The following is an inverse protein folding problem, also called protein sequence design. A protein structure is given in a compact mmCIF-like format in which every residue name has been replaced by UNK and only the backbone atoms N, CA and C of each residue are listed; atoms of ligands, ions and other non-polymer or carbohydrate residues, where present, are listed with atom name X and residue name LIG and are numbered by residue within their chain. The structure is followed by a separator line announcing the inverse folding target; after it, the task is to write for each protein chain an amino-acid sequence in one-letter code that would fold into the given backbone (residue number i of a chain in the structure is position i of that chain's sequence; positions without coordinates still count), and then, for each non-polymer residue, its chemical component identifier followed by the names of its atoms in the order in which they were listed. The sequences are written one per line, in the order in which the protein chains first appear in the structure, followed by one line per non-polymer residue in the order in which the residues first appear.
data_IF_585402870111
#
_entry.id   IF_585402870111
#
_cell.length_a   1.000
_cell.length_b   1.000
_cell.length_c   1.000
_cell.angle_alpha   90.00
_cell.angle_beta   90.00
_cell.angle_gamma   90.00
#
_symmetry.space_group_name_H-M   'P 1'
#
loop_
_entity.id
_entity.type
_entity.pdbx_description
1 polymer ?
#
# COMPACT_ATOMS: atom_id res chain seq x y z
N UNK A 1 -25.27 6.85 -10.60
CA UNK A 1 -25.18 8.38 -10.35
C UNK A 1 -24.00 8.11 -8.88
N UNK A 2 -23.80 7.29 -7.74
CA UNK A 2 -23.23 6.68 -6.92
C UNK A 2 -21.61 6.78 -7.18
N UNK A 3 -21.93 5.89 -7.85
CA UNK A 3 -20.00 5.21 -8.62
C UNK A 3 -19.54 6.68 -8.97
N UNK A 4 -19.92 7.47 -10.37
CA UNK A 4 -19.33 9.12 -11.10
C UNK A 4 -19.25 9.87 -9.61
N UNK A 5 -20.21 10.05 -9.13
CA UNK A 5 -19.81 10.85 -7.35
C UNK A 5 -18.26 10.27 -7.07
N UNK A 6 -18.27 9.38 -6.14
CA UNK A 6 -17.22 8.57 -5.41
C UNK A 6 -16.25 8.46 -6.32
N UNK A 7 -16.07 8.15 -8.01
CA UNK A 7 -15.04 8.60 -8.72
C UNK A 7 -14.33 10.22 -8.38
N UNK A 8 -15.12 10.98 -8.66
CA UNK A 8 -14.78 12.43 -8.69
C UNK A 8 -14.14 12.98 -7.46
N UNK A 9 -14.68 12.07 -6.34
CA UNK A 9 -13.89 12.63 -4.95
C UNK A 9 -12.45 12.24 -4.64
N UNK A 10 -12.86 10.52 -5.12
CA UNK A 10 -11.35 10.12 -5.33
C UNK A 10 -10.12 10.73 -6.10
N UNK A 11 -10.55 11.30 -7.42
CA UNK A 11 -10.13 11.74 -8.36
C UNK A 11 -9.23 13.08 -7.75
N UNK A 12 -10.08 14.18 -7.06
CA UNK A 12 -10.12 15.03 -6.10
C UNK A 12 -8.84 15.21 -4.96
N UNK A 13 -9.90 14.22 -3.88
CA UNK A 13 -8.98 14.17 -2.44
C UNK A 13 -8.02 13.52 -2.97
N UNK A 14 -7.47 12.57 -3.73
CA UNK A 14 -6.54 12.06 -4.20
C UNK A 14 -4.91 12.72 -4.81
N UNK A 15 -5.62 13.91 -5.66
CA UNK A 15 -4.73 14.65 -6.39
C UNK A 15 -4.18 13.65 -7.72
N UNK A 16 -5.80 12.81 -8.53
CA UNK A 16 -5.56 12.51 -9.43
C UNK A 16 -6.34 12.81 -10.22
N UNK A 17 -6.22 12.57 -11.97
CA UNK A 17 -7.24 12.55 -12.78
C UNK A 17 -8.37 11.41 -12.87
N UNK A 18 -9.32 11.88 -13.49
CA UNK A 18 -10.57 10.89 -13.34
C UNK A 18 -10.09 9.95 -14.12
N UNK A 19 -9.83 9.00 -14.74
CA UNK A 19 -9.41 8.09 -15.37
C UNK A 19 -8.79 7.16 -14.39
N UNK A 20 -7.76 8.11 -13.96
CA UNK A 20 -6.68 7.03 -12.99
C UNK A 20 -7.60 6.88 -11.55
N UNK A 21 -8.50 7.66 -11.23
CA UNK A 21 -9.55 7.18 -10.45
C UNK A 21 -10.14 5.97 -10.07
N UNK A 22 -11.22 6.61 -11.30
CA UNK A 22 -12.18 5.44 -11.39
C UNK A 22 -11.34 3.85 -12.31
N UNK A 23 -10.11 3.87 -12.59
CA UNK A 23 -9.14 2.48 -13.33
C UNK A 23 -9.09 2.00 -11.64
N UNK A 24 -8.41 3.09 -10.72
CA UNK A 24 -8.53 2.06 -9.27
C UNK A 24 -9.55 1.23 -8.90
N UNK A 25 -10.55 2.28 -8.59
CA UNK A 25 -11.98 1.92 -8.25
C UNK A 25 -12.42 0.20 -8.84
N UNK A 26 -12.30 0.21 -10.09
CA UNK A 26 -12.69 -0.77 -10.91
C UNK A 26 -11.56 -2.27 -11.14
N UNK A 27 -10.27 -1.68 -10.90
CA UNK A 27 -9.33 -2.47 -10.61
C UNK A 27 -9.23 -3.16 -9.45
N UNK A 28 -9.71 -2.24 -8.50
CA UNK A 28 -9.81 -2.97 -7.45
C UNK A 28 -10.83 -4.03 -6.54
N UNK A 29 -11.80 -3.43 -7.05
CA UNK A 29 -13.12 -4.28 -7.48
C UNK A 29 -13.04 -5.80 -7.38
N UNK A 30 -12.37 -5.74 -9.04
CA UNK A 30 -11.96 -7.08 -9.37
C UNK A 30 -10.66 -7.97 -8.92
N UNK A 31 -9.69 -7.22 -8.73
CA UNK A 31 -8.55 -7.60 -8.51
C UNK A 31 -8.65 -8.11 -6.86
N UNK A 32 -9.40 -7.55 -6.20
CA UNK A 32 -9.19 -7.32 -4.60
C UNK A 32 -10.81 -8.21 -4.24
N UNK A 33 -11.51 -8.85 -5.25
CA UNK A 33 -12.91 -8.94 -5.13
C UNK A 33 -13.57 -8.33 -3.97
N UNK A 34 -13.38 -7.19 -4.07
CA UNK A 34 -13.65 -6.51 -2.95
C UNK A 34 -15.26 -5.77 -3.38
N UNK A 35 -16.55 -5.30 -2.58
CA UNK A 35 -17.57 -4.54 -3.07
C UNK A 35 -17.26 -3.31 -3.36
N UNK A 36 -17.71 -2.26 -3.48
CA UNK A 36 -17.74 -1.04 -4.08
C UNK A 36 -17.44 -0.61 -2.73
N UNK A 37 -18.02 -0.42 -1.33
CA UNK A 37 -17.78 -0.05 -0.11
C UNK A 37 -16.81 -0.82 0.08
N UNK A 38 -16.42 -1.99 0.12
CA UNK A 38 -14.58 -2.04 0.53
C UNK A 38 -13.40 -1.19 -0.30
N UNK A 39 -13.91 -1.23 -1.23
CA UNK A 39 -12.93 -0.12 -2.11
C UNK A 39 -13.09 1.43 -1.60
N UNK A 40 -14.29 1.91 -1.27
CA UNK A 40 -14.38 3.16 -1.00
C UNK A 40 -14.08 3.11 0.27
N UNK A 41 -13.66 1.88 1.70
CA UNK A 41 -13.02 1.87 2.65
C UNK A 41 -11.23 1.92 2.66
N UNK A 42 -11.03 1.34 1.70
CA UNK A 42 -9.32 1.58 1.58
C UNK A 42 -8.90 2.66 1.14
N UNK A 43 -9.89 3.53 0.11
CA UNK A 43 -9.65 5.10 -0.21
C UNK A 43 -9.33 5.40 0.58
N UNK A 44 -10.56 5.56 1.76
CA UNK A 44 -10.37 6.80 3.09
C UNK A 44 -9.38 6.50 4.04
N UNK A 45 -8.86 5.13 3.93
CA UNK A 45 -7.41 4.53 4.59
C UNK A 45 -6.03 5.33 4.07
N UNK A 46 -6.26 5.43 2.43
CA UNK A 46 -5.32 5.27 2.15
C UNK A 46 -4.56 6.91 1.81
N UNK A 47 -6.17 7.67 1.86
CA UNK A 47 -6.32 9.20 2.05
C UNK A 47 -5.79 9.56 3.22
N UNK A 48 -6.51 8.97 4.40
CA UNK A 48 -6.24 8.72 5.63
C UNK A 48 -4.51 8.91 6.02
N UNK A 49 -3.61 7.97 5.59
CA UNK A 49 -2.26 7.71 5.84
C UNK A 49 -1.63 8.82 5.51
N UNK A 50 -1.97 9.31 3.61
CA UNK A 50 -1.87 10.19 2.65
C UNK A 50 -1.45 11.85 3.66
N UNK A 51 -2.83 11.83 4.17
CA UNK A 51 -2.63 13.58 5.00
C UNK A 51 -2.00 13.27 6.35
N UNK A 52 -1.91 12.43 7.08
CA UNK A 52 -0.57 12.33 8.14
C UNK A 52 0.73 11.73 8.23
N UNK A 53 1.38 11.30 7.04
CA UNK A 53 2.71 11.20 6.85
C UNK A 53 3.58 11.71 5.48
N UNK A 54 4.93 12.06 5.54
CA UNK A 54 5.29 12.31 4.52
C UNK A 54 5.37 11.46 3.25
N UNK A 55 4.21 11.64 2.27
CA UNK A 55 3.97 10.81 1.56
C UNK A 55 2.79 11.42 0.71
N UNK A 56 2.09 11.28 -0.03
CA UNK A 56 0.60 11.53 -0.81
C UNK A 56 -0.07 10.24 -0.96
N UNK A 57 -1.61 10.47 -0.82
CA UNK A 57 -2.61 9.37 -0.85
C UNK A 57 -2.79 9.26 -2.34
N UNK A 58 -1.89 9.59 -3.39
CA UNK A 58 -1.86 8.83 -4.79
C UNK A 58 -0.59 8.40 -4.89
N UNK A 59 0.21 8.53 -4.94
CA UNK A 59 1.65 7.89 -4.52
C UNK A 59 1.09 6.54 -3.73
N UNK A 60 0.63 6.10 -2.22
CA UNK A 60 0.16 5.11 -1.43
C UNK A 60 -1.00 3.89 -2.76
N UNK A 61 -1.78 4.71 -3.49
CA UNK A 61 -2.61 4.34 -4.43
C UNK A 61 -1.71 3.73 -5.13
N UNK A 62 -0.92 4.03 -6.24
CA UNK A 62 0.01 3.19 -7.36
C UNK A 62 0.80 2.44 -6.52
N UNK A 63 1.13 2.75 -5.26
CA UNK A 63 2.27 1.54 -4.47
C UNK A 63 1.21 -0.03 -4.24
N UNK A 64 0.10 0.27 -3.98
CA UNK A 64 -1.50 -0.61 -3.77
C UNK A 64 -1.73 -1.43 -5.08
N UNK A 65 -2.13 -0.30 -5.94
CA UNK A 65 -2.18 -1.37 -6.88
C UNK A 65 -1.23 -2.09 -7.45
N UNK A 66 0.18 -1.75 -7.55
CA UNK A 66 1.22 -2.72 -7.96
C UNK A 66 1.26 -4.00 -6.94
N UNK A 67 1.44 -3.81 -5.99
CA UNK A 67 1.96 -4.89 -4.84
C UNK A 67 0.58 -5.50 -4.17
N UNK A 68 -0.57 -4.84 -4.03
CA UNK A 68 -1.77 -5.78 -3.16
C UNK A 68 -2.50 -7.04 -3.62
N UNK A 69 -2.46 -7.10 -4.43
CA UNK A 69 -2.77 -8.94 -5.34
C UNK A 69 -1.91 -9.55 -4.63
N UNK A 70 -0.57 -9.19 -4.41
CA UNK A 70 0.44 -10.40 -4.15
C UNK A 70 0.65 -10.10 -2.82
N UNK A 71 -0.03 -9.34 -2.04
CA UNK A 71 -0.46 -9.27 -0.98
C UNK A 71 -1.23 -10.35 -0.60
N UNK A 72 -2.20 -10.16 -0.99
CA UNK A 72 -3.46 -10.88 -0.91
C UNK A 72 -3.48 -12.57 -0.83
N UNK A 73 -2.23 -12.71 -2.23
CA UNK A 73 -1.91 -14.48 -1.87
C UNK A 73 -0.83 -14.45 -0.70
N UNK A 74 -0.17 -13.44 0.01
CA UNK A 74 0.75 -14.00 0.26
C UNK A 74 -0.03 -13.83 2.11
N UNK A 75 -1.42 -13.46 2.03
CA UNK A 75 -1.83 -13.39 3.89
C UNK A 75 -1.91 -12.32 3.77
N UNK A 76 -1.47 -10.79 3.42
CA UNK A 76 -1.65 -9.44 3.88
C UNK A 76 -2.88 -8.96 2.99
N UNK A 77 -3.70 -7.98 3.81
CA UNK A 77 -4.60 -7.14 3.26
C UNK A 77 -4.61 -5.98 2.66
N UNK A 78 -4.91 -5.43 1.60
CA UNK A 78 -5.06 -4.36 0.49
C UNK A 78 -4.05 -3.21 1.97
N UNK A 79 -4.96 -2.82 3.27
CA UNK A 79 -4.83 -2.00 4.20
C UNK A 79 -3.49 -2.21 4.66
N UNK A 80 -2.80 -3.44 4.75
CA UNK A 80 -1.42 -3.19 5.59
C UNK A 80 -0.83 -2.93 4.19
N UNK A 81 -1.18 -3.55 3.75
CA UNK A 81 0.05 -3.25 1.79
C UNK A 81 0.04 -1.55 1.63
N UNK A 82 -1.18 -0.94 1.86
CA UNK A 82 -0.80 0.53 2.12
C UNK A 82 0.10 1.34 3.30
N UNK A 83 0.00 0.66 4.43
CA UNK A 83 0.70 0.81 5.68
C UNK A 83 2.47 0.76 5.07
N UNK A 84 2.24 -0.55 4.58
CA UNK A 84 4.40 -0.85 4.13
C UNK A 84 4.17 0.12 3.02
N UNK A 85 3.46 0.27 2.03
CA UNK A 85 3.80 1.43 1.06
C UNK A 85 4.30 2.87 2.04
N UNK A 86 3.18 3.23 2.44
CA UNK A 86 3.28 4.35 3.49
C UNK A 86 4.84 4.73 4.08
N UNK A 87 4.58 3.78 4.73
CA UNK A 87 6.22 2.96 5.47
C UNK A 87 7.79 3.71 4.82
N UNK A 88 8.00 3.16 3.52
CA UNK A 88 8.54 3.11 2.49
C UNK A 88 9.17 4.48 2.05
N UNK A 89 7.82 5.24 1.57
CA UNK A 89 8.02 6.29 0.87
C UNK A 89 8.00 7.54 2.01
N UNK A 90 7.11 7.50 3.29
CA UNK A 90 7.93 8.35 4.24
C UNK A 90 9.31 8.33 4.57
N UNK A 91 9.86 7.29 4.47
CA UNK A 91 11.22 7.40 4.74
C UNK A 91 12.24 7.39 3.51
N UNK A 92 11.72 7.72 2.27
CA UNK A 92 12.47 7.90 1.02
C UNK A 92 12.62 7.18 -0.16
N UNK A 93 11.78 5.78 -0.23
CA UNK A 93 12.08 5.07 -1.28
C UNK A 93 11.04 5.97 -2.22
N UNK A 94 11.46 5.99 -3.29
CA UNK A 94 10.88 5.91 -4.54
C UNK A 94 9.65 5.28 -4.34
N UNK A 95 8.63 6.13 -5.53
CA UNK A 95 7.20 5.60 -5.20
C UNK A 95 7.10 4.65 -6.36
N UNK A 96 8.04 4.54 -7.72
CA UNK A 96 7.85 3.81 -8.58
C UNK A 96 8.72 2.42 -8.15
N UNK A 97 9.65 2.65 -7.04
CA UNK A 97 9.99 0.88 -6.31
C UNK A 97 9.54 0.64 -5.21
N UNK A 98 8.86 0.92 -4.66
CA UNK A 98 7.91 0.35 -3.14
C UNK A 98 7.25 -0.56 -4.07
N UNK A 99 6.33 -0.58 -4.77
CA UNK A 99 5.43 -1.61 -5.37
C UNK A 99 6.31 -2.83 -5.80
N UNK A 100 7.57 -2.76 -6.15
CA UNK A 100 8.14 -3.71 -6.25
C UNK A 100 8.73 -4.13 -5.34
N UNK A 101 9.40 -3.87 -4.64
CA UNK A 101 10.41 -3.77 -3.20
C UNK A 101 8.74 -5.01 -2.40
N UNK A 102 7.94 -4.19 -2.24
CA UNK A 102 6.68 -4.79 -1.72
C UNK A 102 6.16 -6.20 -1.78
N UNK A 103 5.98 -6.68 -3.28
CA UNK A 103 5.79 -7.69 -4.02
C UNK A 103 6.83 -8.48 -3.92
N UNK A 104 8.07 -7.78 -3.94
CA UNK A 104 9.41 -8.86 -3.64
C UNK A 104 9.29 -10.11 -2.35
N UNK A 105 9.02 -8.83 -1.49
CA UNK A 105 8.85 -9.39 -0.41
C UNK A 105 8.09 -10.40 0.19
N UNK A 106 7.07 -9.91 -0.16
CA UNK A 106 5.73 -10.65 -0.25
C UNK A 106 5.87 -12.58 -1.04
N UNK A 107 6.20 -12.17 -2.43
CA UNK A 107 6.63 -13.43 -3.29
C UNK A 107 7.73 -14.53 -2.23
N UNK A 108 8.84 -13.32 -1.82
CA UNK A 108 9.79 -14.58 -1.15
C UNK A 108 9.60 -15.21 0.45
N UNK A 109 8.57 -14.71 0.79
CA UNK A 109 7.94 -15.05 2.05
C UNK A 109 7.13 -16.43 1.93
N UNK A 110 6.36 -16.29 0.32
CA UNK A 110 5.69 -17.14 0.50
C UNK A 110 6.43 -18.61 -0.29
N UNK A 111 7.73 -18.48 -0.23
CA UNK A 111 8.31 -19.37 -0.71
C UNK A 111 7.97 -21.11 -0.10
N UNK A 112 8.17 -20.78 1.05
CA UNK A 112 8.04 -22.15 2.14
C UNK A 112 9.55 -23.05 1.32
N UNK A 113 8.89 -24.69 0.88
CA UNK A 113 9.76 -25.07 0.06
C UNK A 113 10.21 -25.03 -1.13
N UNK A 114 10.12 -24.10 -2.01
CA UNK A 114 10.74 -23.20 -3.00
C UNK A 114 11.95 -22.10 -2.92
N UNK A 115 12.23 -22.16 -1.39
CA UNK A 115 13.06 -21.23 -1.29
C UNK A 115 14.54 -21.94 -1.65
N UNK A 116 15.21 -21.06 -2.21
CA UNK A 116 16.87 -21.86 -2.34
C UNK A 116 17.81 -22.30 -0.96
N UNK A 117 18.67 -22.56 -1.86
CA UNK A 117 19.48 -23.40 0.11
C UNK A 117 19.88 -21.93 0.70
N UNK A 118 20.05 -20.96 -0.46
CA UNK A 118 21.03 -19.79 0.67
C UNK A 118 19.82 -18.88 1.32
N UNK A 119 18.24 -18.93 0.86
CA UNK A 119 17.50 -18.42 1.63
C UNK A 119 16.75 -19.46 3.03
N UNK A 120 17.08 -20.31 2.90
CA UNK A 120 16.58 -21.46 3.85
C UNK A 120 17.84 -21.48 5.02
N UNK A 121 19.18 -21.29 4.77
CA UNK A 121 20.66 -21.21 5.65
C UNK A 121 20.03 -19.86 5.99
N UNK A 122 19.65 -18.72 5.19
CA UNK A 122 19.33 -17.20 6.66
C UNK A 122 18.34 -17.15 7.16
N UNK A 123 17.14 -17.77 6.76
CA UNK A 123 15.86 -18.09 7.57
C UNK A 123 16.08 -18.52 8.84
N UNK A 124 16.90 -19.64 8.45
CA UNK A 124 17.74 -20.79 9.70
C UNK A 124 18.45 -19.34 10.77
N UNK A 125 19.55 -18.92 10.81
CA UNK A 125 20.08 -17.79 11.08
C UNK A 125 19.33 -17.04 11.84
N UNK A 126 18.55 -16.65 11.43
CA UNK A 126 16.85 -15.44 11.72
C UNK A 126 16.00 -16.04 12.88
N UNK A 127 16.24 -17.68 12.77
CA UNK A 127 15.52 -18.83 14.16
C UNK A 127 14.10 -18.91 13.13
N UNK A 128 14.01 -18.81 12.11
CA UNK A 128 13.04 -19.19 11.16
C UNK A 128 12.81 -20.74 10.03
N UNK A 129 12.17 -21.06 9.76
CA UNK A 129 12.32 -21.89 8.56
C UNK A 129 11.44 -21.26 7.49
N UNK A 130 11.73 -21.66 6.04
CA UNK A 130 11.17 -21.08 5.22
C UNK A 130 9.65 -21.58 4.88
N UNK A 131 9.84 -23.00 5.16
CA UNK A 131 8.16 -23.36 5.36
C UNK A 131 7.17 -22.85 6.38
N UNK A 132 8.01 -22.53 7.62
CA UNK A 132 7.15 -22.51 8.97
C UNK A 132 7.08 -20.74 8.70
N UNK A 133 7.57 -19.59 7.99
CA UNK A 133 7.05 -18.57 7.32
C UNK A 133 6.43 -18.27 6.43
N UNK A 134 6.19 -19.12 5.29
CA UNK A 134 5.06 -19.22 4.69
C UNK A 134 3.41 -19.81 4.97
N UNK A 135 3.63 -20.39 5.89
CA UNK A 135 2.47 -21.06 6.78
C UNK A 135 1.98 -19.74 7.59
N UNK A 136 2.96 -19.04 8.56
CA UNK A 136 2.94 -18.45 9.24
C UNK A 136 2.17 -16.56 8.68
N UNK A 137 2.77 -16.58 7.01
CA UNK A 137 2.24 -15.76 6.14
C UNK A 137 0.74 -15.75 6.28
N UNK A 138 0.17 -17.14 5.51
CA UNK A 138 -1.21 -17.20 5.57
C UNK A 138 -1.94 -17.23 7.20
N UNK A 139 -1.85 -17.11 8.25
CA UNK A 139 -2.47 -17.28 8.91
C UNK A 139 -2.67 -15.84 9.97
N UNK A 140 -1.01 -15.51 9.86
CA UNK A 140 -1.43 -13.64 10.06
C UNK A 140 -0.15 -13.34 9.53
N UNK A 141 -0.26 -12.64 8.20
CA UNK A 141 0.88 -12.01 7.25
C UNK A 141 1.33 -10.70 7.78
N UNK A 142 0.83 -10.22 8.56
CA UNK A 142 0.95 -8.96 9.38
C UNK A 142 1.89 -8.98 10.61
N UNK A 143 1.17 -10.38 11.56
CA UNK A 143 2.57 -10.12 12.27
C UNK A 143 3.99 -11.00 11.89
N UNK A 144 3.76 -11.93 10.93
CA UNK A 144 5.18 -12.19 10.27
C UNK A 144 5.88 -11.52 10.30
N UNK A 145 5.35 -10.58 8.86
CA UNK A 145 6.33 -9.36 8.69
C UNK A 145 6.85 -8.93 9.59
N UNK A 146 6.02 -7.95 10.77
CA UNK A 146 6.99 -8.23 12.16
C UNK A 146 7.76 -8.65 12.50
N UNK A 147 7.55 -9.62 12.85
CA UNK A 147 8.48 -10.81 13.70
C UNK A 147 9.47 -10.86 12.25
N UNK A 148 9.76 -10.80 10.86
CA UNK A 148 10.60 -10.93 10.14
C UNK A 148 11.71 -9.83 10.32
N UNK A 149 10.87 -8.53 10.28
CA UNK A 149 11.57 -7.41 10.42
C UNK A 149 12.06 -6.93 11.75
N UNK A 150 11.80 -7.27 12.75
CA UNK A 150 12.30 -7.47 13.90
C UNK A 150 13.51 -8.41 13.88
N UNK A 151 13.55 -9.20 13.51
CA UNK A 151 14.85 -10.25 13.54
C UNK A 151 15.71 -9.66 12.79
N UNK A 152 15.44 -9.30 11.66
CA UNK A 152 16.70 -8.62 10.87
C UNK A 152 17.28 -7.28 11.56
N UNK A 153 16.67 -6.29 12.03
CA UNK A 153 16.52 -5.25 13.04
C UNK A 153 17.48 -5.94 13.99
N UNK A 154 17.27 -6.43 14.50
CA UNK A 154 18.60 -7.45 15.58
C UNK A 154 19.48 -7.75 15.32
N UNK A 155 19.86 -8.14 13.87
CA UNK A 155 21.27 -8.45 12.90
C UNK A 155 22.10 -7.40 13.09
N UNK A 156 23.55 -7.63 13.41
CA UNK A 156 24.34 -6.54 13.35
C UNK A 156 24.49 -6.22 11.70
N UNK A 157 24.96 -4.88 11.46
CA UNK A 157 24.56 -4.02 10.58
C UNK A 157 25.17 -4.47 9.52
N UNK A 158 26.54 -4.92 9.53
CA UNK A 158 27.39 -5.68 8.47
C UNK A 158 26.85 -6.80 8.16
N UNK A 159 25.79 -7.58 8.59
CA UNK A 159 25.34 -8.69 8.20
C UNK A 159 23.77 -8.35 7.45
N UNK A 160 23.41 -7.26 7.80
CA UNK A 160 21.67 -7.00 7.38
C UNK A 160 21.62 -6.57 5.37
N UNK A 161 22.43 -6.08 4.98
CA UNK A 161 22.64 -6.21 3.63
C UNK A 161 22.75 -7.35 3.08
N UNK A 162 23.26 -7.99 3.36
CA UNK A 162 23.63 -9.73 2.87
C UNK A 162 22.49 -10.11 2.73
N UNK A 163 21.47 -10.17 4.36
CA UNK A 163 20.61 -10.97 4.40
C UNK A 163 19.09 -10.36 3.56
N UNK A 164 19.15 -9.10 3.81
CA UNK A 164 17.81 -8.70 2.55
C UNK A 164 17.94 -8.77 1.07
N UNK A 165 19.50 -9.10 0.61
CA UNK A 165 19.63 -9.40 -0.74
C UNK A 165 19.43 -10.39 -0.46
N UNK A 166 19.61 -11.79 0.17
CA UNK A 166 19.45 -12.90 -0.26
C UNK A 166 17.74 -13.67 0.51
N UNK A 167 17.17 -12.79 1.05
CA UNK A 167 15.89 -13.27 1.28
C UNK A 167 15.24 -12.71 0.46
N UNK A 168 15.28 -11.34 -0.14
CA UNK A 168 14.24 -10.41 -0.82
C UNK A 168 14.72 -10.36 -2.23
N UNK A 169 16.06 -10.57 -2.76
CA UNK A 169 17.04 -9.70 -3.80
C UNK A 169 17.03 -8.26 -3.69
N UNK A 170 17.75 -8.03 -4.99
CA UNK A 170 18.17 -6.99 -5.20
C UNK A 170 17.13 -5.47 -4.94
N UNK A 171 16.27 -5.72 -5.82
CA UNK A 171 15.13 -4.53 -6.10
C UNK A 171 14.40 -4.44 -4.85
N UNK A 172 14.60 -5.85 -3.44
CA UNK A 172 13.86 -5.37 -2.33
C UNK A 172 14.84 -4.48 -1.23
N UNK A 173 16.08 -4.85 -0.96
CA UNK A 173 16.97 -3.81 -0.31
C UNK A 173 16.76 -2.61 0.03
N UNK A 174 16.46 -1.58 -0.23
CA UNK A 174 16.33 -0.22 0.05
C UNK A 174 14.83 -0.53 0.44
N UNK A 175 14.01 -0.90 0.38
CA UNK A 175 12.59 -0.71 0.65
C UNK A 175 12.89 -1.73 1.88
N UNK A 176 13.29 -3.09 2.09
CA UNK A 176 13.58 -3.85 2.60
C UNK A 176 14.34 -3.13 4.17
N UNK A 177 15.30 -2.58 4.31
CA UNK A 177 16.36 -1.79 4.97
C UNK A 177 15.43 -0.74 5.58
N UNK A 178 14.62 0.18 4.59
CA UNK A 178 13.99 1.07 5.63
C UNK A 178 12.48 0.67 5.98
N UNK A 179 12.16 -0.51 5.96
CA UNK A 179 10.84 -0.80 7.25
C UNK A 179 12.67 -1.66 8.12
N UNK A 180 13.34 -2.12 8.09
CA UNK A 180 13.74 -2.98 8.81
C UNK A 180 14.31 -1.94 9.46
N UNK A 181 15.08 -0.31 9.49
CA UNK A 181 15.34 0.43 10.46
C UNK A 181 14.60 1.39 10.88
N UNK A 182 13.43 1.29 10.30
CA UNK A 182 11.89 2.16 10.92
C UNK A 182 10.89 1.10 10.75
N UNK A 183 10.78 -0.20 11.55
CA UNK A 183 9.71 -0.53 11.83
C UNK A 183 8.12 0.14 12.67
N UNK A 184 8.82 0.97 13.34
CA UNK A 184 7.83 1.91 14.35
C UNK A 184 7.27 2.66 13.28
N UNK A 185 7.34 3.08 12.10
CA UNK A 185 7.08 3.77 11.40
C UNK A 185 5.83 3.26 10.83
N UNK A 186 5.99 1.66 10.28
CA UNK A 186 4.91 0.38 9.65
C UNK A 186 4.14 0.27 10.15
N UNK A 187 4.34 0.05 11.92
CA UNK A 187 3.15 0.35 12.80
C UNK A 187 2.35 1.06 13.45
N UNK A 188 3.06 2.21 13.08
CA UNK A 188 2.01 3.46 13.38
C UNK A 188 1.09 3.42 12.51
N UNK A 189 1.40 3.19 10.80
CA UNK A 189 1.02 3.17 9.77
C UNK A 189 -0.64 2.57 9.79
N UNK A 190 0.13 0.81 10.34
CA UNK A 190 -0.84 -0.14 10.43
C UNK A 190 -2.28 0.08 11.70
N UNK A 191 -1.28 0.96 12.93
CA UNK A 191 -2.45 1.40 13.82
C UNK A 191 -3.84 2.30 12.88
N UNK A 192 -3.25 3.15 12.41
CA UNK A 192 -4.08 4.62 11.65
C UNK A 192 -5.20 3.71 10.26
N UNK A 193 -4.40 2.86 9.99
CA UNK A 193 -5.77 1.33 8.74
C UNK A 193 -6.83 0.34 9.73
N UNK A 194 -5.83 0.53 11.17
CA UNK A 194 -6.76 -0.43 11.95
C UNK A 194 -7.84 0.09 12.61
N UNK A 195 -8.04 1.66 12.89
CA UNK A 195 -9.11 1.95 13.74
C UNK A 195 -9.89 3.06 12.35
N UNK A 196 -11.28 2.53 12.17
CA UNK A 196 -12.68 2.99 11.71
C UNK A 196 -12.49 4.22 12.30
N UNK A 197 -12.35 4.53 13.70
CA UNK A 197 -12.50 6.43 13.89
C UNK A 197 -11.88 7.10 13.21
N UNK A 198 -10.73 6.69 13.11
CA UNK A 198 -9.41 7.95 12.41
C UNK A 198 -10.06 7.88 10.77
N UNK A 199 -10.18 7.01 9.91
CA UNK A 199 -9.70 7.14 8.37
C UNK A 199 -11.38 7.56 7.69
N UNK A 200 -12.99 6.91 8.72
CA UNK A 200 -13.77 6.47 8.15
C UNK A 200 -14.12 8.00 7.56
N UNK A 201 -14.57 8.44 6.00
CA UNK A 201 -14.77 9.88 5.65
C UNK A 201 -13.74 10.82 5.23
N UNK A 202 -12.61 10.16 5.51
CA UNK A 202 -10.94 10.82 4.89
C UNK A 202 -11.71 11.28 3.57
N UNK A 203 -12.19 10.62 2.90
CA UNK A 203 -11.80 11.05 1.34
C UNK A 203 -13.06 12.16 1.10
N UNK A 204 -13.86 12.27 1.87
CA UNK A 204 -14.94 13.42 1.56
C UNK A 204 -15.02 14.95 2.49
N UNK A 205 -13.53 14.23 3.01
CA UNK A 205 -13.33 15.07 4.24
C UNK A 205 -12.52 16.26 3.56
N UNK A 206 -12.10 15.04 2.79
CA UNK A 206 -10.52 15.94 2.06
C UNK A 206 -11.19 16.50 0.79
N UNK A 207 -11.88 16.18 0.00
CA UNK A 207 -12.92 16.66 -1.11
C UNK A 207 -13.44 17.79 -0.63
N UNK A 208 -13.94 18.18 0.25
CA UNK A 208 -15.03 19.55 1.15
C UNK A 208 -13.57 20.91 1.05
N UNK A 209 -12.46 19.91 1.60
CA UNK A 209 -11.21 20.83 1.80
C UNK A 209 -10.59 21.41 -0.17
N UNK A 210 -10.78 20.70 -0.53
CA UNK A 210 -9.87 21.18 -1.42
C UNK A 210 -10.92 21.85 -2.63
N UNK A 211 -12.45 21.48 -2.74
CA UNK A 211 -13.82 22.01 -3.25
C UNK A 211 -13.12 23.55 -2.92
N UNK A 212 -13.20 23.50 -1.65
CA UNK A 212 -13.60 25.17 -1.33
C UNK A 212 -12.31 26.06 -1.23
N UNK A 213 -11.18 25.94 -1.98
CA UNK A 213 -10.19 26.28 -2.82
C UNK A 213 -10.66 26.94 -4.32
N UNK A 214 -10.20 28.67 -4.46
CA UNK A 214 -10.93 28.90 -5.61
C UNK A 214 -10.75 28.33 -6.83
N UNK A 215 -9.77 27.97 -7.24
CA UNK A 215 -8.54 26.69 -8.23
C UNK A 215 -9.74 25.54 -8.08
N UNK A 216 -10.28 25.12 -7.40
CA UNK A 216 -10.34 24.02 -7.48
C UNK A 216 -12.12 24.09 -7.94
N UNK A 217 -12.78 25.01 -7.41
CA UNK A 217 -14.36 25.78 -7.98
C UNK A 217 -14.47 25.84 -9.27
N UNK A 218 -12.81 26.03 -9.90
CA UNK A 218 -12.64 26.65 -11.24
C UNK A 218 -12.66 25.21 -12.37
N UNK A 219 -11.99 24.10 -11.86
CA UNK A 219 -11.72 22.44 -12.27
C UNK A 219 -13.13 21.90 -11.84
N UNK A 220 -13.04 22.15 -11.18
CA UNK A 220 -14.87 21.58 -10.75
C UNK A 220 -16.03 21.93 -11.87
N UNK A 221 -16.40 23.11 -12.11
CA UNK A 221 -17.15 23.75 -12.88
C UNK A 221 -16.70 23.29 -14.59
N UNK A 222 -15.29 23.69 -14.88
CA UNK A 222 -14.77 22.66 -16.34
C UNK A 222 -15.35 21.31 -16.39
N UNK A 223 -14.77 20.51 -15.52
CA UNK A 223 -15.24 19.16 -15.47
C UNK A 223 -16.48 18.72 -15.22
N UNK A 224 -17.45 19.49 -14.53
CA UNK A 224 -19.12 19.30 -14.26
C UNK A 224 -19.82 19.50 -15.89
N UNK A 225 -19.10 20.72 -16.57
CA UNK A 225 -19.83 21.07 -18.17
C UNK A 225 -19.29 19.87 -18.88
N UNK A 226 -18.14 19.75 -18.86
CA UNK A 226 -17.59 18.20 -20.14
C UNK A 226 -17.89 17.17 -19.76
N UNK A 227 -18.58 16.48 -18.52
CA UNK A 227 -19.47 15.86 -17.85
C UNK A 227 -20.44 15.45 -18.54
N UNK A 228 -21.64 16.78 -18.90
CA UNK A 228 -22.80 17.40 -19.18
C UNK A 228 -22.49 17.55 -20.84
N UNK A 229 -21.65 17.59 -21.56
CA UNK A 229 -21.49 17.45 -22.54
C UNK A 229 -21.28 16.27 -23.28
N UNK A 230 -20.40 15.47 -21.86
CA UNK A 230 -20.39 14.09 -22.91
C UNK A 230 -21.65 12.97 -22.79
N UNK A 231 -22.56 13.34 -21.75
CA UNK A 231 -23.77 13.20 -21.39
C UNK A 231 -24.89 13.63 -22.33
N UNK A 232 -24.68 14.69 -23.27
CA UNK A 232 -25.45 15.22 -24.07
C UNK A 232 -25.50 14.92 -25.46
N UNK A 233 -24.39 14.08 -26.01
CA UNK A 233 -23.92 13.71 -27.05
C UNK A 233 -24.05 14.53 -27.85
N UNK A 234 -23.14 15.87 -28.05
CA UNK A 234 -22.40 16.43 -29.04
C UNK A 234 -21.39 16.77 -28.78
#
# INVERSE_FOLDING_TARGET
TGYLRDTAVTATAMDLDDQTAGNYVAKWEASFNFDHKQVMTLLDQINYLGAHNATTAGEIAQSVNSAASMGQIAGVDPAATAAMATAMQATGVATDRVGTSISRIYTNLSKGSNATKAQKEMWEELGFTAEGIAKSMQTDGVGTLKEVFTALQDMPDERKVAALSTLFGQWAIEGGAKITNNLGAYEKALAMVSDPSLYTGSMEREFIIQASTSESIDTMVKNSVTALKQDIGT
#
